data_IF_974420714892
#
_entry.id   IF_974420714892
#
_cell.length_a   1.000
_cell.length_b   1.000
_cell.length_c   1.000
_cell.angle_alpha   90.00
_cell.angle_beta   90.00
_cell.angle_gamma   90.00
#
_symmetry.space_group_name_H-M   'P 1'
#
loop_
_entity.id
_entity.type
_entity.pdbx_description
1 polymer ?
#
# COMPACT_ATOMS: atom_id res chain seq x y z
N UNK A 1 -0.36 -3.83 13.15
CA UNK A 1 -0.08 -3.60 11.88
C UNK A 1 -1.37 -2.60 11.62
N UNK A 2 -2.49 -3.72 11.87
CA UNK A 2 -3.84 -3.47 12.22
C UNK A 2 -4.15 -1.77 11.85
N UNK A 3 -3.92 -0.99 13.04
CA UNK A 3 -4.07 0.68 13.08
C UNK A 3 -3.41 1.29 12.15
N UNK A 4 -2.28 0.99 11.09
CA UNK A 4 -1.93 1.82 10.18
C UNK A 4 -2.71 1.37 9.21
N UNK A 5 -3.36 0.58 8.92
CA UNK A 5 -4.53 -0.23 7.48
C UNK A 5 -5.62 0.80 7.83
N UNK A 6 -6.24 0.54 9.16
CA UNK A 6 -7.24 1.58 9.48
C UNK A 6 -7.17 3.16 9.00
N UNK A 7 -6.16 3.53 9.54
CA UNK A 7 -5.69 5.05 9.33
C UNK A 7 -5.18 5.61 8.14
N UNK A 8 -4.53 4.55 7.32
CA UNK A 8 -3.71 5.03 5.97
C UNK A 8 -4.72 4.61 4.51
N UNK A 9 -5.45 3.38 4.72
CA UNK A 9 -6.64 2.65 3.90
C UNK A 9 -7.82 3.42 3.97
N UNK A 10 -8.32 3.24 5.24
CA UNK A 10 -9.58 3.62 5.69
C UNK A 10 -10.22 1.88 5.89
N UNK A 11 -9.91 1.23 6.23
CA UNK A 11 -10.29 -0.34 6.20
C UNK A 11 -11.33 -0.36 7.00
N UNK A 12 -11.92 0.30 7.87
CA UNK A 12 -12.64 0.05 8.70
C UNK A 12 -14.59 0.64 8.14
N UNK A 13 -13.93 1.63 7.24
CA UNK A 13 -15.09 2.74 6.22
C UNK A 13 -15.41 1.49 4.69
N UNK A 14 -14.60 0.65 4.71
CA UNK A 14 -14.56 -0.46 3.32
C UNK A 14 -15.26 -1.40 3.80
N UNK A 15 -16.65 -1.03 3.85
CA UNK A 15 -18.07 -2.21 3.80
C UNK A 15 -17.41 -3.60 2.91
N UNK A 16 -16.87 -4.77 3.26
CA UNK A 16 -16.73 -5.63 2.32
C UNK A 16 -17.80 -6.67 2.94
N UNK A 17 -18.50 -7.42 2.25
CA UNK A 17 -19.96 -8.72 2.68
C UNK A 17 -19.78 -9.95 2.35
N UNK A 18 -18.38 -10.18 1.41
CA UNK A 18 -18.30 -10.98 0.71
C UNK A 18 -17.09 -12.09 1.83
N UNK A 19 -17.14 -13.67 1.86
CA UNK A 19 -16.63 -14.39 2.19
C UNK A 19 -14.87 -13.89 2.50
N UNK A 20 -14.10 -14.13 1.82
CA UNK A 20 -12.54 -14.48 2.01
C UNK A 20 -12.44 -13.12 1.57
N UNK A 21 -13.36 -11.95 1.07
CA UNK A 21 -12.52 -10.40 0.46
C UNK A 21 -12.25 -10.00 1.42
N UNK A 22 -12.29 -10.13 3.12
CA UNK A 22 -11.77 -9.24 3.78
C UNK A 22 -10.65 -9.24 3.69
N UNK A 23 -9.92 -11.21 3.81
CA UNK A 23 -8.98 -11.61 3.77
C UNK A 23 -7.98 -10.77 3.11
N UNK A 24 -8.58 -11.29 1.52
CA UNK A 24 -7.94 -10.88 0.46
C UNK A 24 -7.76 -9.12 -0.05
N UNK A 25 -8.39 -8.50 0.82
CA UNK A 25 -7.95 -6.75 0.66
C UNK A 25 -7.09 -6.79 1.91
N UNK A 26 -6.86 -7.46 2.85
CA UNK A 26 -5.84 -6.92 3.48
C UNK A 26 -4.57 -7.61 3.62
N UNK A 27 -4.47 -8.13 3.06
CA UNK A 27 -3.36 -9.04 2.55
C UNK A 27 -2.96 -7.89 1.11
N UNK A 28 -3.49 -7.58 0.48
CA UNK A 28 -3.37 -6.57 -0.92
C UNK A 28 -3.00 -5.02 -0.03
N UNK A 29 -3.64 -5.23 1.17
CA UNK A 29 -3.35 -3.27 1.73
C UNK A 29 -1.67 -3.42 1.99
N UNK A 30 -1.50 -4.70 2.77
CA UNK A 30 -0.18 -5.17 3.50
C UNK A 30 1.18 -5.00 2.04
N UNK A 31 0.59 -5.52 1.42
CA UNK A 31 1.58 -5.87 -0.08
C UNK A 31 1.95 -4.37 -0.44
N UNK A 32 0.83 -3.26 -0.46
CA UNK A 32 0.90 -2.14 -0.86
C UNK A 32 1.81 -1.44 0.24
N UNK A 33 1.30 -1.12 1.17
CA UNK A 33 2.19 -0.81 2.47
C UNK A 33 3.58 -0.44 2.64
N UNK A 34 3.89 -2.36 2.13
CA UNK A 34 5.17 -2.34 2.13
C UNK A 34 5.93 -1.91 1.00
N UNK A 35 5.75 -1.91 -0.25
CA UNK A 35 5.60 -1.07 -1.63
C UNK A 35 6.10 0.30 -1.03
N UNK A 36 5.41 1.31 -0.73
CA UNK A 36 5.57 2.52 -0.64
C UNK A 36 6.25 2.86 1.02
N UNK A 37 6.50 1.74 1.87
CA UNK A 37 7.87 1.85 2.84
C UNK A 37 8.95 1.99 2.38
N UNK A 38 8.99 0.81 1.59
CA UNK A 38 10.47 0.79 0.24
C UNK A 38 10.86 2.31 -0.37
N UNK A 39 9.95 2.67 -0.87
CA UNK A 39 10.53 3.75 -1.84
C UNK A 39 10.61 5.03 -0.78
N UNK A 40 11.92 5.69 -1.29
CA UNK A 40 13.22 6.23 -0.40
C UNK A 40 12.85 7.75 0.03
N UNK A 41 11.17 8.29 -0.84
CA UNK A 41 11.31 9.36 -0.26
C UNK A 41 10.59 9.35 1.53
N UNK A 42 11.23 11.09 2.20
CA UNK A 42 10.64 11.15 2.90
C UNK A 42 9.36 11.69 3.53
N UNK A 43 8.21 10.97 2.55
CA UNK A 43 6.90 11.26 2.76
C UNK A 43 6.44 10.81 3.66
N UNK A 44 5.21 11.51 4.54
CA UNK A 44 4.15 10.05 5.28
C UNK A 44 3.46 9.29 4.06
N UNK A 45 3.12 8.49 4.56
CA UNK A 45 2.40 7.05 3.85
C UNK A 45 1.25 7.44 3.11
N UNK A 46 0.48 8.26 3.79
CA UNK A 46 -0.72 8.93 3.40
C UNK A 46 -0.58 10.10 2.29
N UNK A 47 0.41 10.55 2.22
CA UNK A 47 0.84 12.05 1.06
C UNK A 47 1.63 10.23 -0.10
N UNK A 48 2.32 9.71 0.10
CA UNK A 48 2.65 8.90 -0.63
C UNK A 48 2.18 8.24 -1.58
N UNK A 49 1.04 7.90 -0.94
CA UNK A 49 -0.16 7.00 -1.80
C UNK A 49 -1.39 8.09 -2.34
N UNK A 50 -1.61 9.47 -1.99
CA UNK A 50 -2.39 10.33 -2.71
C UNK A 50 -0.86 10.74 -3.85
N UNK A 51 0.28 11.06 -3.75
CA UNK A 51 1.25 11.04 -5.02
C UNK A 51 1.10 10.11 -6.09
N UNK A 52 0.99 8.56 -5.68
CA UNK A 52 1.09 7.16 -6.36
C UNK A 52 -0.39 7.31 -7.44
N UNK A 53 -1.25 8.06 -6.92
CA UNK A 53 -2.41 8.32 -7.10
C UNK A 53 -2.80 9.51 -8.19
N UNK A 54 -1.56 10.32 -7.73
CA UNK A 54 -1.96 11.66 -8.57
C UNK A 54 -0.83 11.71 -10.01
N UNK A 55 0.62 11.28 -9.54
CA UNK A 55 1.34 10.42 -10.57
C UNK A 55 1.65 9.46 -10.70
N UNK A 56 1.73 9.28 -12.19
CA UNK A 56 2.05 7.79 -12.51
C UNK A 56 3.30 7.26 -12.60
N UNK A 57 4.35 8.30 -12.72
CA UNK A 57 5.77 8.25 -12.90
C UNK A 57 6.24 7.66 -11.76
N UNK A 58 5.47 8.35 -10.29
CA UNK A 58 5.79 7.98 -9.06
C UNK A 58 5.22 6.66 -8.69
N UNK A 59 4.35 6.20 -8.75
CA UNK A 59 3.36 5.14 -8.72
C UNK A 59 4.60 3.86 -9.18
N UNK A 60 5.21 3.94 -10.68
CA UNK A 60 5.90 3.27 -11.13
C UNK A 60 7.62 3.32 -10.47
N UNK A 61 7.72 4.19 -9.86
CA UNK A 61 8.83 4.12 -8.88
C UNK A 61 8.52 3.28 -7.81
N UNK A 62 7.36 3.69 -7.00
CA UNK A 62 7.40 2.37 -5.97
C UNK A 62 6.32 1.00 -6.49
N UNK A 63 6.30 1.18 -7.20
CA UNK A 63 5.96 -0.59 -7.89
C UNK A 63 7.19 -1.24 -8.10
N UNK A 64 7.90 -0.49 -9.15
CA UNK A 64 9.89 -1.32 -8.99
C UNK A 64 10.10 -1.12 -7.79
N UNK A 65 10.22 -0.58 -6.83
CA UNK A 65 10.78 -0.88 -5.34
C UNK A 65 10.61 -1.56 -4.75
N UNK A 66 8.99 -1.82 -4.83
CA UNK A 66 7.69 -3.21 -4.33
C UNK A 66 9.28 -4.85 -4.72
N UNK A 67 9.01 -4.73 -6.09
CA UNK A 67 9.82 -5.82 -6.63
C UNK A 67 11.27 -5.80 -6.44
N UNK A 68 12.58 -4.67 -6.70
CA UNK A 68 13.26 -4.95 -6.08
C UNK A 68 13.84 -5.78 -4.69
N UNK A 69 12.92 -5.99 -3.72
CA UNK A 69 13.12 -6.47 -2.54
C UNK A 69 12.63 -7.81 -2.50
N UNK A 70 12.22 -8.50 -3.94
CA UNK A 70 11.88 -10.05 -4.28
C UNK A 70 12.77 -10.60 -4.96
N UNK A 71 13.62 -9.97 -5.50
CA UNK A 71 15.00 -10.24 -6.23
C UNK A 71 16.05 -10.19 -5.58
N UNK A 72 16.22 -9.88 -4.16
CA UNK A 72 17.02 -10.29 -3.39
C UNK A 72 16.71 -11.83 -2.50
N UNK A 73 15.91 -12.63 -2.85
CA UNK A 73 15.61 -13.68 -2.25
C UNK A 73 15.72 -15.01 -3.09
#
# INVERSE_FOLDING_TARGET
>A
LHWVLDATFHEDDCQIYRENAAENIAILRRIALNMLKTEGSKLSIRKKRMRAWMKTQFLEQVVQAGFSNLNNI
#
